data_IF_215957967282
#
_entry.id   IF_215957967282
#
_cell.length_a   1.000
_cell.length_b   1.000
_cell.length_c   1.000
_cell.angle_alpha   90.00
_cell.angle_beta   90.00
_cell.angle_gamma   90.00
#
_symmetry.space_group_name_H-M   'P 1'
#
loop_
_entity.id
_entity.type
_entity.pdbx_description
1 polymer ?
#
# COMPACT_ATOMS: atom_id res chain seq x y z
N UNK A 1 -5.24 26.97 -9.88
CA UNK A 1 -5.11 26.11 -8.79
C UNK A 1 -4.96 24.69 -8.42
N UNK A 2 -4.17 24.38 -7.69
CA UNK A 2 -4.27 22.18 -7.98
C UNK A 2 -5.57 22.05 -7.62
N UNK A 3 -5.50 20.73 -8.20
CA UNK A 3 -6.82 19.99 -8.28
C UNK A 3 -6.98 19.40 -6.94
N UNK A 4 -8.23 19.52 -6.11
CA UNK A 4 -8.03 18.86 -5.02
C UNK A 4 -8.70 17.66 -4.90
N UNK A 5 -8.62 16.27 -4.06
CA UNK A 5 -9.21 15.02 -3.89
C UNK A 5 -9.75 15.18 -1.84
N UNK A 6 -10.63 14.16 -1.93
CA UNK A 6 -10.99 13.72 -0.65
C UNK A 6 -9.92 12.77 -0.13
N UNK A 7 -10.05 12.99 1.24
CA UNK A 7 -8.88 12.31 1.89
C UNK A 7 -9.61 11.86 3.83
N UNK A 8 -8.93 10.88 3.77
CA UNK A 8 -9.25 10.25 5.22
C UNK A 8 -7.76 10.75 6.21
N UNK A 9 -8.24 12.09 6.64
CA UNK A 9 -6.53 12.33 7.36
C UNK A 9 -6.52 12.34 8.76
N UNK A 10 -5.18 11.74 9.08
CA UNK A 10 -5.07 12.07 10.59
C UNK A 10 -4.53 12.72 11.31
N UNK A 11 -5.21 13.60 11.78
CA UNK A 11 -4.95 14.80 13.20
C UNK A 11 -4.58 14.50 14.18
N UNK A 12 -5.13 13.57 14.71
CA UNK A 12 -4.19 13.05 16.12
C UNK A 12 -4.64 11.88 16.85
N UNK A 13 -4.82 11.79 17.91
CA UNK A 13 -5.04 10.56 18.86
C UNK A 13 -6.55 10.29 18.94
N UNK A 14 -6.90 9.34 18.57
CA UNK A 14 -8.51 9.47 18.35
C UNK A 14 -9.27 10.13 17.48
N UNK A 15 -8.97 10.90 16.57
CA UNK A 15 -9.27 11.70 15.53
C UNK A 15 -8.51 11.55 14.01
N UNK A 16 -9.41 11.41 13.23
CA UNK A 16 -9.10 11.08 11.77
C UNK A 16 -10.65 12.19 11.28
N UNK A 17 -10.41 12.91 10.21
CA UNK A 17 -11.48 13.44 9.19
C UNK A 17 -11.24 13.59 7.85
N UNK A 18 -12.36 13.57 7.29
CA UNK A 18 -12.35 13.97 6.16
C UNK A 18 -12.24 15.07 5.64
N UNK A 19 -11.10 15.52 4.71
CA UNK A 19 -11.10 16.85 4.19
C UNK A 19 -9.92 16.62 2.90
N UNK A 20 -9.83 17.57 2.81
CA UNK A 20 -9.33 18.22 1.14
C UNK A 20 -7.91 17.93 1.26
N UNK A 21 -7.37 17.78 0.40
CA UNK A 21 -6.02 17.50 0.25
C UNK A 21 -5.66 17.77 -1.81
N UNK A 22 -4.54 18.48 -1.86
CA UNK A 22 -4.07 18.62 -3.67
C UNK A 22 -3.89 16.90 -3.85
N UNK A 23 -4.37 16.69 -5.39
CA UNK A 23 -4.01 15.41 -6.19
C UNK A 23 -2.07 15.45 -5.84
N UNK A 24 -1.62 14.73 -5.76
CA UNK A 24 -0.30 14.82 -5.55
C UNK A 24 0.54 14.18 -7.44
N UNK A 25 1.50 15.18 -7.59
CA UNK A 25 2.05 15.05 -9.33
C UNK A 25 3.06 13.78 -9.03
N UNK A 26 3.03 13.49 -10.53
CA UNK A 26 3.45 12.23 -10.80
C UNK A 26 4.88 12.12 -11.13
N UNK A 27 5.45 11.35 -10.22
CA UNK A 27 7.19 11.48 -10.54
C UNK A 27 7.58 10.54 -11.94
N UNK A 28 8.53 10.52 -12.43
CA UNK A 28 9.04 9.89 -13.66
C UNK A 28 8.36 8.19 -13.53
N UNK A 29 8.80 7.34 -12.30
CA UNK A 29 8.65 6.26 -11.78
C UNK A 29 7.22 5.97 -11.12
N UNK A 30 6.68 6.70 -10.85
CA UNK A 30 5.71 6.78 -10.04
C UNK A 30 3.98 6.35 -11.12
N UNK A 31 2.88 6.13 -10.53
CA UNK A 31 1.51 5.93 -10.73
C UNK A 31 1.07 6.79 -9.78
N UNK A 32 -0.39 7.84 -10.52
CA UNK A 32 -1.54 8.29 -9.76
C UNK A 32 -2.68 7.12 -10.41
N UNK A 33 -2.76 6.70 -8.86
CA UNK A 33 -4.04 5.50 -9.17
C UNK A 33 -5.62 6.33 -8.46
N UNK A 34 -6.41 6.04 -9.32
CA UNK A 34 -7.86 7.02 -8.73
C UNK A 34 -8.33 5.65 -8.02
N UNK A 35 -8.75 5.72 -6.41
CA UNK A 35 -8.94 4.59 -5.97
C UNK A 35 -10.77 4.35 -5.95
N UNK A 36 -10.75 3.33 -6.25
CA UNK A 36 -12.06 2.23 -6.74
C UNK A 36 -12.64 1.97 -5.01
N UNK A 37 -11.40 1.39 -4.71
CA UNK A 37 -12.06 0.92 -3.40
C UNK A 37 -10.87 0.41 -2.69
N UNK A 38 -10.98 0.10 -1.39
CA UNK A 38 -10.00 0.06 -0.18
C UNK A 38 -10.67 -0.56 1.32
N UNK A 39 -9.89 -0.63 2.00
CA UNK A 39 -10.20 -1.68 3.62
C UNK A 39 -10.35 -0.24 4.73
N UNK A 40 -10.74 -0.59 5.70
CA UNK A 40 -10.17 -0.21 6.38
C UNK A 40 -9.63 -1.29 7.50
N UNK A 41 -8.31 -1.38 7.83
CA UNK A 41 -7.72 -2.48 8.40
C UNK A 41 -7.70 -1.68 10.01
N UNK A 42 -7.34 -3.16 11.03
CA UNK A 42 -6.77 -3.15 12.16
C UNK A 42 -5.76 -1.89 12.50
N UNK A 43 -5.20 -1.95 11.46
CA UNK A 43 -3.60 -1.20 11.53
C UNK A 43 -4.34 0.39 11.71
N UNK A 44 -5.50 0.98 10.66
CA UNK A 44 -6.16 2.61 11.14
C UNK A 44 -6.30 2.73 12.14
N UNK A 45 -6.56 1.58 12.82
CA UNK A 45 -7.74 1.40 14.45
C UNK A 45 -6.12 1.60 15.01
N UNK A 46 -4.92 1.19 15.27
CA UNK A 46 -3.90 1.53 15.77
C UNK A 46 -3.27 2.58 16.15
N UNK A 47 -3.43 3.16 14.30
CA UNK A 47 -2.63 4.25 14.05
C UNK A 47 -3.82 5.40 15.05
N UNK A 48 -4.83 5.32 14.99
CA UNK A 48 -6.41 6.17 15.36
C UNK A 48 -6.05 6.25 17.20
N UNK A 49 -5.93 5.31 17.56
CA UNK A 49 -5.48 5.07 19.18
C UNK A 49 -3.75 5.52 19.73
N UNK A 50 -3.27 6.01 18.14
CA UNK A 50 -1.87 6.24 18.69
C UNK A 50 -1.06 5.39 18.89
N UNK A 51 -1.17 3.74 18.72
CA UNK A 51 0.03 2.47 18.96
C UNK A 51 0.77 2.69 17.77
N UNK A 52 0.34 3.13 16.24
CA UNK A 52 1.43 3.47 15.50
C UNK A 52 1.56 5.23 15.34
N UNK A 53 2.80 5.43 15.92
CA UNK A 53 3.31 7.36 15.18
C UNK A 53 3.27 7.31 13.55
N UNK A 54 2.11 7.95 13.74
CA UNK A 54 2.12 8.86 12.17
C UNK A 54 2.16 9.78 11.96
N UNK A 55 3.01 10.89 10.95
CA UNK A 55 2.80 12.29 11.04
C UNK A 55 1.15 12.93 11.04
N UNK A 56 1.07 14.00 11.85
CA UNK A 56 -0.06 14.69 11.51
C UNK A 56 -0.36 15.06 10.23
N UNK A 57 -1.77 15.11 9.37
CA UNK A 57 -1.74 15.89 8.36
C UNK A 57 -1.62 14.21 7.59
N UNK A 58 -1.06 13.17 7.76
CA UNK A 58 -0.96 11.79 7.11
C UNK A 58 -2.12 11.48 6.29
N UNK A 59 -2.67 10.98 5.68
CA UNK A 59 -3.81 10.26 4.53
C UNK A 59 -3.38 8.35 5.20
N UNK A 60 -4.51 8.04 5.64
CA UNK A 60 -4.38 6.56 5.89
C UNK A 60 -4.55 5.29 5.67
N UNK A 61 -4.80 4.17 5.24
CA UNK A 61 -4.97 3.83 4.82
C UNK A 61 -3.64 2.54 3.51
N UNK A 62 -3.82 1.39 3.68
CA UNK A 62 -2.40 0.29 2.55
C UNK A 62 -2.82 -0.62 2.35
N UNK A 63 -4.32 -0.73 1.64
CA UNK A 63 -4.95 -1.99 0.67
C UNK A 63 -5.61 -0.92 -0.28
N UNK A 64 -5.15 -0.41 -1.38
CA UNK A 64 -5.58 0.26 -2.75
C UNK A 64 -5.81 -1.30 -3.44
N UNK A 65 -6.88 -0.63 -3.77
CA UNK A 65 -7.73 -0.88 -5.46
C UNK A 65 -7.62 -0.03 -6.20
N UNK A 66 -7.71 0.10 -7.83
CA UNK A 66 -7.83 1.48 -8.32
C UNK A 66 -7.62 1.72 -10.19
N UNK A 67 -7.70 2.37 -10.38
CA UNK A 67 -7.87 2.44 -12.07
C UNK A 67 -6.64 3.61 -12.34
N UNK A 68 -5.32 2.96 -13.10
CA UNK A 68 -4.38 4.08 -13.16
C UNK A 68 -5.34 5.92 -14.19
N UNK A 69 -5.01 6.66 -13.15
CA UNK A 69 -4.95 8.20 -13.79
C UNK A 69 -3.85 8.13 -14.66
N UNK A 70 -2.97 8.20 -14.29
CA UNK A 70 -1.41 8.69 -14.83
C UNK A 70 -0.68 8.04 -14.38
N UNK A 71 0.37 7.48 -15.70
CA UNK A 71 1.73 7.23 -15.22
C UNK A 71 2.64 8.38 -15.58
N UNK A 72 3.84 7.82 -14.84
CA UNK A 72 5.74 8.68 -14.81
C UNK A 72 6.01 8.31 -16.17
N UNK A 73 6.81 9.29 -16.56
CA UNK A 73 7.57 9.04 -18.13
C UNK A 73 8.25 8.07 -18.37
N UNK A 74 8.61 7.38 -16.89
CA UNK A 74 9.41 6.06 -17.37
C UNK A 74 8.96 4.75 -17.12
N UNK A 75 7.87 4.93 -16.41
CA UNK A 75 7.03 3.34 -15.97
C UNK A 75 6.65 2.58 -17.20
N UNK A 76 7.10 1.31 -17.23
CA UNK A 76 6.50 0.23 -18.80
C UNK A 76 6.02 -1.03 -17.72
N UNK A 77 5.38 -1.36 -19.19
CA UNK A 77 4.26 -2.64 -18.71
C UNK A 77 2.67 -2.58 -17.94
N UNK A 78 2.62 -1.43 -18.00
CA UNK A 78 1.33 -0.62 -17.73
C UNK A 78 0.80 0.68 -18.39
N UNK A 79 -0.70 0.59 -18.75
CA UNK A 79 -1.42 1.83 -19.51
C UNK A 79 -2.59 2.26 -18.20
N UNK A 80 -2.84 3.17 -19.00
CA UNK A 80 -3.33 4.36 -18.40
C UNK A 80 -5.17 4.05 -18.13
N UNK A 81 -6.00 3.85 -17.66
CA UNK A 81 -7.11 3.42 -17.25
C UNK A 81 -6.86 1.85 -16.98
N UNK A 82 -5.66 1.20 -16.94
CA UNK A 82 -5.95 0.02 -16.62
C UNK A 82 -6.17 -0.48 -15.06
N UNK A 83 -6.78 -1.29 -14.79
CA UNK A 83 -7.21 -1.63 -13.13
C UNK A 83 -5.92 -2.49 -12.65
N UNK A 84 -5.89 -1.90 -11.16
CA UNK A 84 -4.56 -2.50 -10.52
C UNK A 84 -5.27 -2.40 -8.69
N UNK A 85 -4.04 -3.26 -8.19
CA UNK A 85 -4.04 -3.26 -6.72
C UNK A 85 -2.41 -2.86 -6.91
N UNK A 86 -2.61 -2.11 -5.12
CA UNK A 86 -1.09 -2.08 -5.34
C UNK A 86 -0.63 -2.59 -4.02
N UNK A 87 0.68 -3.49 -3.74
CA UNK A 87 1.10 -3.71 -2.60
C UNK A 87 0.88 -2.71 -1.28
N UNK A 88 0.56 -3.16 0.21
CA UNK A 88 0.80 -2.33 1.28
C UNK A 88 2.52 -2.25 1.54
N UNK A 89 3.30 -3.42 1.57
CA UNK A 89 4.74 -3.48 1.43
C UNK A 89 4.75 -2.62 -0.28
N UNK A 90 5.96 -1.44 -0.37
CA UNK A 90 6.02 -0.58 -1.58
C UNK A 90 7.44 -0.13 -1.22
N UNK A 91 8.09 -1.61 -1.75
CA UNK A 91 9.88 -1.25 -1.86
C UNK A 91 10.27 -0.43 -3.43
N UNK A 92 11.32 -0.27 -3.04
CA UNK A 92 12.17 0.80 -4.24
C UNK A 92 12.24 -0.29 -5.70
N UNK A 93 12.47 -1.56 -5.26
CA UNK A 93 12.58 -2.08 -6.48
C UNK A 93 13.94 -2.44 -6.39
N UNK A 94 15.43 -1.54 -6.52
CA UNK A 94 16.27 -1.07 -7.08
C UNK A 94 17.49 -1.36 -5.90
N UNK A 95 16.97 -1.69 -4.21
CA UNK A 95 18.17 -1.80 -3.62
C UNK A 95 18.63 -3.15 -3.45
N UNK A 96 19.66 -3.47 -2.75
CA UNK A 96 20.05 -4.99 -2.84
C UNK A 96 19.40 -5.54 -2.08
N UNK A 97 18.19 -5.20 -1.05
CA UNK A 97 17.24 -6.02 -0.12
C UNK A 97 16.31 -6.49 -1.03
N UNK A 98 15.97 -5.29 -2.55
CA UNK A 98 15.02 -5.56 -3.14
C UNK A 98 15.58 -6.86 -4.32
N UNK A 99 16.53 -6.54 -4.60
CA UNK A 99 17.12 -7.37 -5.53
C UNK A 99 17.45 -8.95 -4.84
N UNK A 100 17.84 -9.03 -3.62
CA UNK A 100 17.48 -10.19 -2.68
C UNK A 100 16.23 -11.02 -2.41
N UNK A 101 15.67 -10.14 -2.53
CA UNK A 101 14.10 -10.71 -2.44
C UNK A 101 13.45 -10.35 -1.14
N UNK A 102 14.07 -9.88 -0.34
CA UNK A 102 14.02 -8.91 1.26
C UNK A 102 13.42 -7.72 1.24
N UNK A 103 12.26 -7.24 0.43
CA UNK A 103 11.45 -6.19 0.15
C UNK A 103 11.12 -5.42 1.35
N UNK A 104 10.80 -6.57 2.58
CA UNK A 104 10.61 -5.72 4.11
C UNK A 104 11.65 -4.87 4.50
N UNK A 105 13.15 -5.51 4.09
CA UNK A 105 14.41 -4.49 4.52
C UNK A 105 14.84 -3.52 3.91
N UNK A 106 13.45 -3.56 2.52
CA UNK A 106 14.29 -1.88 1.77
C UNK A 106 14.12 -0.46 2.67
N UNK A 107 14.73 0.18 1.96
CA UNK A 107 14.95 1.48 3.51
C UNK A 107 15.64 1.48 3.77
N UNK A 108 16.16 0.07 4.64
CA UNK A 108 17.55 0.12 5.74
C UNK A 108 18.35 0.26 5.70
N UNK A 109 18.94 1.62 6.79
CA UNK A 109 20.41 2.00 6.40
C UNK A 109 20.89 2.74 4.66
N UNK A 110 19.69 3.15 4.20
CA UNK A 110 19.65 4.08 2.79
C UNK A 110 19.79 5.12 3.02
N UNK A 111 20.37 5.91 1.78
CA UNK A 111 19.85 7.30 2.58
C UNK A 111 18.59 7.78 1.29
N UNK A 112 17.62 6.34 1.07
CA UNK A 112 16.81 7.40 0.53
C UNK A 112 15.66 7.60 1.76
N UNK A 113 15.61 7.59 3.01
CA UNK A 113 14.91 8.32 3.89
C UNK A 113 14.14 7.80 4.39
N UNK A 114 13.56 6.49 4.16
CA UNK A 114 12.78 5.66 4.87
C UNK A 114 12.59 5.08 5.44
N UNK A 115 12.32 4.16 6.68
CA UNK A 115 13.32 3.76 7.87
C UNK A 115 12.38 2.21 7.19
N UNK A 116 13.46 1.29 7.01
CA UNK A 116 12.86 0.06 7.11
C UNK A 116 11.99 -0.54 8.34
N UNK A 117 10.20 -0.62 7.88
CA UNK A 117 9.33 -0.66 8.80
C UNK A 117 8.55 -2.26 7.99
N UNK A 118 9.19 -2.90 7.65
CA UNK A 118 8.66 -4.02 6.79
C UNK A 118 8.34 -3.52 5.80
N UNK A 119 8.76 -2.55 5.25
CA UNK A 119 8.54 -1.81 4.15
C UNK A 119 7.18 -1.44 3.69
N UNK A 120 6.36 -1.38 5.05
CA UNK A 120 5.25 -0.09 4.78
C UNK A 120 5.18 0.81 5.14
N UNK A 121 4.38 1.66 3.85
CA UNK A 121 4.92 2.96 3.35
C UNK A 121 3.31 3.92 3.48
N UNK A 122 2.66 3.09 2.87
CA UNK A 122 1.13 3.92 2.68
C UNK A 122 0.18 3.89 3.98
N UNK A 123 -0.06 5.26 4.38
CA UNK A 123 -0.46 5.76 5.66
C UNK A 123 0.67 5.24 6.72
N UNK A 124 1.64 5.01 6.73
CA UNK A 124 2.41 5.52 8.15
C UNK A 124 3.89 6.22 7.43
N UNK A 125 4.50 6.42 6.03
CA UNK A 125 5.41 7.22 6.35
C UNK A 125 5.39 8.39 4.54
N UNK A 126 4.07 7.89 3.91
CA UNK A 126 3.48 8.56 3.25
C UNK A 126 2.18 8.92 2.66
N UNK A 127 1.05 9.46 2.48
CA UNK A 127 -0.03 9.51 2.27
C UNK A 127 -0.50 7.73 1.58
N UNK A 128 -1.84 7.52 2.01
CA UNK A 128 -2.07 6.33 2.07
C UNK A 128 -3.67 6.41 0.83
N UNK A 129 -4.51 5.69 1.13
CA UNK A 129 -5.12 4.49 -0.18
C UNK A 129 -6.87 5.29 0.73
N UNK A 130 -6.23 5.67 1.83
CA UNK A 130 -8.29 5.89 2.21
C UNK A 130 -8.11 7.46 1.31
N UNK A 131 -8.12 8.14 0.24
CA UNK A 131 -8.30 8.63 -0.46
C UNK A 131 -8.58 8.49 -1.92
N UNK A 132 -9.64 9.69 -2.47
CA UNK A 132 -9.91 9.59 -3.79
C UNK A 132 -8.56 9.25 -5.33
N UNK A 133 -7.64 9.55 -4.55
CA UNK A 133 -6.20 8.76 -5.73
C UNK A 133 -5.12 8.80 -4.68
N UNK A 134 -4.33 8.17 -4.95
CA UNK A 134 -2.83 7.57 -4.59
C UNK A 134 -1.89 7.75 -5.32
N UNK A 135 -0.81 8.05 -4.95
CA UNK A 135 0.33 8.18 -5.54
C UNK A 135 1.07 6.94 -5.22
N UNK A 136 1.02 6.09 -6.20
CA UNK A 136 2.41 4.85 -5.89
C UNK A 136 4.06 5.26 -6.47
N UNK A 137 4.84 5.06 -5.47
CA UNK A 137 6.04 4.92 -5.77
C UNK A 137 6.41 4.13 -6.54
N UNK A 138 7.36 4.33 -7.04
CA UNK A 138 8.43 3.13 -7.72
C UNK A 138 7.03 1.80 -8.57
N UNK A 139 6.35 2.52 -9.40
CA UNK A 139 5.44 1.49 -10.02
C UNK A 139 5.11 0.23 -10.53
N UNK A 140 6.40 0.21 -11.21
CA UNK A 140 6.73 -1.47 -11.94
C UNK A 140 7.14 -2.28 -11.10
N UNK A 141 6.95 -2.02 -9.66
CA UNK A 141 7.58 -2.92 -8.27
C UNK A 141 6.42 -2.58 -7.38
N UNK A 142 5.46 -1.76 -7.32
CA UNK A 142 3.95 -1.51 -7.05
C UNK A 142 3.45 -2.12 -7.00
N UNK A 143 2.73 -2.24 -8.46
CA UNK A 143 1.69 -2.80 -8.87
C UNK A 143 1.62 -4.05 -9.95
N UNK A 144 0.04 -4.19 -9.36
CA UNK A 144 -0.19 -5.56 -10.43
C UNK A 144 -1.75 -5.58 -11.06
N UNK A 145 -1.79 -6.04 -12.52
CA UNK A 145 -2.97 -5.44 -12.77
C UNK A 145 -3.74 -6.69 -12.05
N UNK A 146 -5.11 -6.47 -12.05
CA UNK A 146 -6.31 -7.24 -12.32
C UNK A 146 -6.78 -8.29 -13.32
N UNK A 147 -6.65 -9.23 -13.39
CA UNK A 147 -7.25 -10.31 -14.32
C UNK A 147 -9.00 -9.72 -14.62
N UNK A 148 -8.72 -9.80 -15.90
CA UNK A 148 -9.90 -10.05 -16.36
C UNK A 148 -10.94 -11.17 -15.37
N UNK A 149 -12.37 -10.98 -14.96
CA UNK A 149 -13.19 -11.24 -14.77
C UNK A 149 -13.39 -11.48 -13.08
N UNK A 150 -11.98 -10.75 -12.68
CA UNK A 150 -11.99 -10.21 -11.20
C UNK A 150 -12.88 -8.99 -10.62
N UNK A 151 -13.75 -8.77 -10.12
CA UNK A 151 -14.35 -7.96 -9.64
C UNK A 151 -13.31 -6.88 -8.17
N UNK A 152 -13.49 -5.95 -8.44
CA UNK A 152 -12.64 -4.99 -7.14
C UNK A 152 -12.49 -5.69 -5.82
N UNK A 153 -13.53 -5.86 -5.58
CA UNK A 153 -13.86 -6.57 -3.85
C UNK A 153 -13.27 -8.09 -3.96
N UNK A 154 -13.24 -8.86 -5.17
CA UNK A 154 -12.66 -10.03 -5.02
C UNK A 154 -11.10 -10.12 -4.59
N UNK A 155 -10.65 -8.85 -5.30
CA UNK A 155 -9.04 -8.74 -5.19
C UNK A 155 -8.21 -7.54 -4.06
N UNK A 156 -9.50 -7.10 -3.61
CA UNK A 156 -9.20 -6.47 -2.16
C UNK A 156 -8.65 -6.60 -1.23
N UNK A 157 -8.50 -7.98 -0.98
CA UNK A 157 -8.06 -8.61 0.44
C UNK A 157 -6.47 -8.95 -0.26
N UNK A 158 -5.87 -8.89 -1.75
CA UNK A 158 -4.88 -9.38 -1.98
C UNK A 158 -3.22 -8.26 -1.94
N UNK A 159 -3.72 -6.97 -1.32
CA UNK A 159 -2.56 -6.15 -1.44
C UNK A 159 -1.79 -6.23 0.10
N UNK A 160 -2.69 -6.99 1.16
CA UNK A 160 -2.15 -7.02 2.39
C UNK A 160 -2.31 -8.48 3.34
N UNK A 161 -3.51 -8.64 3.36
CA UNK A 161 -4.49 -9.71 4.26
C UNK A 161 -3.44 -10.86 3.81
N UNK A 162 -4.26 -10.97 2.26
CA UNK A 162 -3.70 -12.77 1.64
C UNK A 162 -2.54 -12.70 1.37
N UNK A 163 -1.55 -11.72 0.80
CA UNK A 163 0.07 -11.64 0.88
C UNK A 163 0.57 -11.88 1.95
N UNK A 164 0.11 -11.18 3.29
CA UNK A 164 0.87 -11.72 4.17
C UNK A 164 0.87 -12.84 4.48
N UNK A 165 -0.61 -13.53 4.60
CA UNK A 165 -0.91 -14.70 5.34
C UNK A 165 -0.30 -15.88 4.56
N UNK A 166 -0.25 -15.36 3.20
CA UNK A 166 0.55 -16.69 2.12
C UNK A 166 2.50 -16.55 2.74
N UNK A 167 2.76 -15.66 2.91
CA UNK A 167 4.21 -15.26 3.03
C UNK A 167 4.29 -15.91 4.75
N UNK A 168 3.14 -15.66 5.50
CA UNK A 168 3.33 -17.12 6.85
C UNK A 168 3.52 -17.54 6.55
N UNK A 169 2.80 -18.28 5.45
CA UNK A 169 2.74 -20.30 5.18
C UNK A 169 3.82 -20.33 4.68
N UNK A 170 4.20 -19.73 3.16
CA UNK A 170 5.71 -20.35 2.91
C UNK A 170 7.00 -20.10 4.01
N UNK A 171 7.11 -18.91 4.77
CA UNK A 171 7.91 -18.50 6.22
C UNK A 171 7.88 -19.93 6.95
N UNK A 172 6.48 -20.27 7.41
CA UNK A 172 6.34 -20.97 8.12
C UNK A 172 6.86 -22.94 7.06
N UNK A 173 7.26 -23.13 5.91
CA UNK A 173 7.17 -24.05 5.11
C UNK A 173 6.17 -24.87 5.35
N UNK A 174 4.85 -24.44 5.38
CA UNK A 174 3.96 -25.22 5.58
C UNK A 174 3.31 -26.13 3.76
N UNK A 175 3.12 -27.31 4.22
CA UNK A 175 3.61 -28.49 3.17
C UNK A 175 1.98 -28.86 3.29
N UNK A 176 1.50 -29.86 2.46
CA UNK A 176 0.55 -30.70 1.86
C UNK A 176 0.76 -31.92 3.52
N UNK A 177 -0.16 -32.07 4.23
CA UNK A 177 -0.21 -33.16 5.10
C UNK A 177 0.06 -32.76 6.69
N UNK A 178 0.53 -31.38 6.71
CA UNK A 178 1.01 -30.47 8.20
C UNK A 178 -0.07 -30.44 8.90
N UNK A 179 -0.33 -30.33 10.39
CA UNK A 179 -0.52 -29.87 11.13
C UNK A 179 -0.44 -28.29 11.33
N UNK A 180 -1.25 -27.30 11.37
CA UNK A 180 -1.41 -26.06 11.39
C UNK A 180 -1.91 -25.52 12.78
N UNK A 181 -1.01 -24.86 13.68
CA UNK A 181 -1.83 -24.11 14.41
C UNK A 181 -1.80 -22.51 14.43
N UNK A 182 -2.92 -22.11 14.42
CA UNK A 182 -2.91 -20.54 14.18
C UNK A 182 -3.54 -19.89 15.20
N UNK A 183 -2.85 -18.74 16.02
CA UNK A 183 -3.39 -18.18 17.30
C UNK A 183 -3.65 -16.85 16.53
N UNK A 184 -4.38 -16.20 17.25
CA UNK A 184 -5.17 -14.71 16.85
C UNK A 184 -6.06 -14.92 15.74
N UNK A 185 -6.77 -15.26 15.17
CA UNK A 185 -7.26 -15.47 14.08
C UNK A 185 -7.90 -14.69 13.74
N UNK A 186 -7.23 -13.39 13.34
CA UNK A 186 -7.64 -12.18 12.78
C UNK A 186 -7.67 -12.10 11.29
N UNK A 187 -8.29 -11.21 10.38
CA UNK A 187 -8.17 -10.94 8.83
C UNK A 187 -6.76 -11.71 8.65
N UNK A 188 -5.88 -11.96 8.85
CA UNK A 188 -4.54 -12.51 8.30
C UNK A 188 -4.37 -14.08 8.73
#
# INVERSE_FOLDING_TARGET
MAQKMKAAIFVERNRIVLDEKPIPDVGPLDALIRITTTTICGTDIHILKGEYPVARGLTIGHEPVGVIEKLGSAVQGFEEGQRVIAGAITPSGHSNACLCGCHSQDGAGTKHGFKGMGGWRFGNTIDGAQAEYLLVPDAMTNLAPIPDGLTDEQVLMCPDIMSTGFSGAESGEVRIGDIVAVFAQGPI
#
